data_IF_637776449577
#
_entry.id   IF_637776449577
#
_cell.length_a   1.000
_cell.length_b   1.000
_cell.length_c   1.000
_cell.angle_alpha   90.00
_cell.angle_beta   90.00
_cell.angle_gamma   90.00
#
_symmetry.space_group_name_H-M   'P 1'
#
loop_
_entity.id
_entity.type
_entity.pdbx_description
1 polymer ?
#
# COMPACT_ATOMS: atom_id res chain seq x y z
N UNK A 1 20.60 -1.19 8.57
CA UNK A 1 19.61 -1.03 9.10
C UNK A 1 19.97 0.11 10.52
N UNK A 2 19.64 0.82 10.66
CA UNK A 2 20.28 1.64 11.62
C UNK A 2 20.18 1.23 12.92
N UNK A 3 20.35 1.87 14.15
CA UNK A 3 20.07 1.07 15.73
C UNK A 3 18.56 1.35 16.08
N UNK A 4 17.73 0.72 16.69
CA UNK A 4 16.72 1.05 17.18
C UNK A 4 16.50 2.82 17.75
N UNK A 5 17.82 3.15 18.27
CA UNK A 5 17.92 4.28 18.83
C UNK A 5 17.98 5.56 17.99
N UNK A 6 18.21 5.64 16.38
CA UNK A 6 18.31 6.24 15.45
C UNK A 6 16.75 6.56 14.66
N UNK A 7 16.05 5.48 14.63
CA UNK A 7 14.79 5.12 14.48
C UNK A 7 14.09 6.44 15.22
N UNK A 8 14.06 6.10 16.52
CA UNK A 8 13.19 7.19 17.52
C UNK A 8 13.73 8.40 17.51
N UNK A 9 14.96 8.96 17.26
CA UNK A 9 15.27 9.83 17.12
C UNK A 9 14.71 11.01 16.07
N UNK A 10 15.12 10.21 15.01
CA UNK A 10 14.26 10.79 13.10
C UNK A 10 12.83 11.14 14.03
N UNK A 11 11.99 10.40 14.54
CA UNK A 11 10.61 10.89 14.62
C UNK A 11 10.09 11.93 15.41
N UNK A 12 11.50 12.11 16.41
CA UNK A 12 11.65 13.36 17.27
C UNK A 12 11.54 14.17 16.78
N UNK A 13 12.42 14.32 15.64
CA UNK A 13 13.11 15.41 14.95
C UNK A 13 13.98 15.83 15.10
N UNK A 14 15.44 14.94 16.33
CA UNK A 14 16.79 15.03 16.50
C UNK A 14 17.85 14.94 15.60
N UNK A 15 16.88 14.07 14.40
CA UNK A 15 18.15 13.91 13.45
C UNK A 15 18.49 14.38 12.09
N UNK A 16 17.79 15.75 12.21
CA UNK A 16 18.45 16.53 11.07
C UNK A 16 19.51 16.51 10.75
N UNK A 17 20.80 16.69 11.36
CA UNK A 17 22.39 16.43 10.54
C UNK A 17 22.79 15.09 9.56
N UNK A 18 21.81 14.33 10.30
CA UNK A 18 21.57 12.81 10.12
C UNK A 18 21.06 12.39 8.64
N UNK A 19 19.64 13.54 8.82
CA UNK A 19 19.16 13.39 7.46
C UNK A 19 19.31 14.19 6.29
N UNK A 20 20.11 15.58 6.50
CA UNK A 20 20.47 16.22 5.45
C UNK A 20 21.87 15.86 4.76
N UNK A 21 22.88 14.50 5.62
CA UNK A 21 23.38 13.73 4.99
C UNK A 21 23.39 12.34 4.76
N UNK A 22 21.93 12.13 4.48
CA UNK A 22 21.48 11.03 4.01
C UNK A 22 21.31 10.73 2.33
N UNK A 23 22.05 9.54 2.19
CA UNK A 23 21.85 9.34 0.83
C UNK A 23 20.87 8.02 0.55
N UNK A 24 20.17 8.15 -0.31
CA UNK A 24 19.20 6.72 -0.47
C UNK A 24 19.70 5.94 -1.30
N UNK A 25 19.07 4.82 -1.04
CA UNK A 25 19.24 3.64 -1.42
C UNK A 25 19.08 3.61 -3.34
N UNK A 26 18.40 4.13 -3.66
CA UNK A 26 17.93 5.14 -4.90
C UNK A 26 19.09 5.94 -5.93
N UNK A 27 19.54 6.54 -4.83
CA UNK A 27 20.79 7.35 -5.45
C UNK A 27 21.56 7.07 -5.22
N UNK A 28 21.99 6.01 -4.53
CA UNK A 28 23.18 5.22 -4.52
C UNK A 28 23.33 4.32 -6.17
N UNK A 29 21.97 4.06 -6.59
CA UNK A 29 22.03 2.82 -7.38
C UNK A 29 21.72 1.97 -7.26
N UNK A 30 21.07 1.33 -6.16
CA UNK A 30 20.88 -0.07 -5.78
C UNK A 30 19.69 -0.81 -6.07
N UNK A 31 19.59 -2.13 -7.01
CA UNK A 31 18.60 -2.50 -7.62
C UNK A 31 17.30 -2.29 -6.70
N UNK A 32 16.20 -2.17 -7.67
CA UNK A 32 14.56 -2.10 -6.70
C UNK A 32 14.44 -3.36 -6.30
N UNK A 33 14.11 -3.44 -4.64
CA UNK A 33 13.46 -4.44 -4.56
C UNK A 33 11.94 -4.88 -5.21
N UNK A 34 11.97 -6.55 -5.39
CA UNK A 34 10.70 -6.60 -5.71
C UNK A 34 9.79 -6.07 -5.42
N UNK A 35 9.09 -5.87 -5.90
CA UNK A 35 7.22 -5.26 -6.01
C UNK A 35 6.30 -5.45 -4.87
N UNK A 36 5.96 -6.53 -4.67
CA UNK A 36 5.57 -7.83 -3.57
C UNK A 36 6.60 -8.92 -3.26
N UNK A 37 6.29 -9.34 -2.02
CA UNK A 37 6.98 -10.52 -1.43
C UNK A 37 6.48 -11.77 -1.84
N UNK A 38 7.30 -12.76 -2.36
CA UNK A 38 6.84 -13.77 -2.78
C UNK A 38 6.01 -14.83 -1.68
N UNK A 39 5.05 -15.11 -3.09
CA UNK A 39 3.78 -16.06 -2.18
C UNK A 39 5.03 -16.98 -1.88
N UNK A 40 4.30 -18.11 -0.32
CA UNK A 40 4.21 -18.95 0.17
C UNK A 40 3.71 -20.28 -0.01
N UNK A 41 5.00 -21.24 -0.81
CA UNK A 41 4.23 -22.63 -1.02
C UNK A 41 3.00 -23.58 -0.36
N UNK A 42 2.89 -23.06 1.05
CA UNK A 42 2.67 -23.68 2.14
C UNK A 42 0.92 -22.99 1.69
N UNK A 43 0.55 -22.02 1.33
CA UNK A 43 -0.81 -21.71 1.33
C UNK A 43 -1.62 -21.39 -0.10
N UNK A 44 -2.90 -22.33 -0.82
CA UNK A 44 -2.86 -22.43 -1.91
C UNK A 44 -3.79 -20.57 -2.34
N UNK A 45 -3.28 -20.15 -2.99
CA UNK A 45 -3.94 -18.83 -4.31
C UNK A 45 -5.57 -19.16 -4.40
N UNK A 46 -5.75 -17.58 -4.16
CA UNK A 46 -7.82 -18.00 -3.97
C UNK A 46 -7.68 -16.44 -4.96
N UNK A 47 -8.15 -17.26 -6.24
CA UNK A 47 -9.00 -16.20 -7.18
C UNK A 47 -9.92 -15.62 -7.43
N UNK A 48 -9.53 -13.94 -7.33
CA UNK A 48 -10.92 -13.05 -6.65
C UNK A 48 -11.60 -13.20 -7.82
N UNK A 49 -13.12 -12.90 -7.99
CA UNK A 49 -13.81 -12.06 -9.10
C UNK A 49 -13.30 -10.74 -9.50
N UNK A 50 -13.91 -10.55 -10.59
CA UNK A 50 -13.94 -9.09 -11.09
C UNK A 50 -14.61 -8.48 -10.03
N UNK A 51 -14.33 -6.80 -10.14
CA UNK A 51 -14.86 -5.80 -9.21
C UNK A 51 -15.40 -4.69 -9.70
N UNK A 52 -15.54 -4.49 -10.77
CA UNK A 52 -15.78 -3.55 -11.90
C UNK A 52 -16.98 -3.36 -12.00
N UNK A 53 -18.00 -4.00 -11.13
CA UNK A 53 -19.50 -3.46 -11.15
C UNK A 53 -19.72 -2.42 -9.74
N UNK A 54 -18.51 -2.72 -8.38
CA UNK A 54 -18.42 -2.21 -7.24
C UNK A 54 -18.55 -0.83 -7.59
N UNK A 55 -18.05 0.06 -6.63
CA UNK A 55 -18.13 1.45 -6.29
C UNK A 55 -18.35 2.46 -6.83
N UNK A 56 -19.64 2.43 -7.19
CA UNK A 56 -20.42 3.74 -7.88
C UNK A 56 -21.28 4.45 -6.84
N UNK A 57 -20.64 4.79 -5.78
CA UNK A 57 -21.22 5.74 -5.11
C UNK A 57 -20.15 7.14 -5.09
N UNK A 58 -21.02 8.58 -5.78
CA UNK A 58 -20.40 9.42 -5.81
C UNK A 58 -19.45 9.63 -4.46
N UNK A 59 -18.20 10.38 -5.02
CA UNK A 59 -17.15 10.62 -4.06
C UNK A 59 -17.52 11.24 -2.85
N UNK A 60 -18.36 12.52 -3.20
CA UNK A 60 -18.38 13.33 -2.49
C UNK A 60 -19.62 13.17 -1.04
N UNK A 61 -20.41 11.74 -1.35
CA UNK A 61 -21.35 10.83 -0.70
C UNK A 61 -20.74 10.31 0.10
N UNK A 62 -19.55 9.41 -0.04
CA UNK A 62 -18.49 8.08 0.43
C UNK A 62 -18.08 9.32 1.76
N UNK A 63 -17.30 10.23 1.06
CA UNK A 63 -16.89 11.16 2.19
C UNK A 63 -17.94 11.57 3.21
N UNK A 64 -18.92 12.05 3.09
CA UNK A 64 -20.18 12.74 4.02
C UNK A 64 -20.58 11.39 5.05
N UNK A 65 -20.90 10.49 4.05
CA UNK A 65 -21.27 9.10 4.87
C UNK A 65 -20.14 8.36 5.76
N UNK A 66 -19.06 8.96 5.69
CA UNK A 66 -17.96 7.82 6.17
C UNK A 66 -17.77 7.95 7.74
N UNK A 67 -17.94 6.80 8.37
CA UNK A 67 -18.14 6.52 10.06
C UNK A 67 -17.59 5.39 10.51
N UNK A 68 -16.55 5.67 11.55
CA UNK A 68 -15.63 4.36 11.73
C UNK A 68 -16.82 3.32 12.46
N UNK A 69 -16.95 2.41 12.08
CA UNK A 69 -17.92 1.09 12.40
C UNK A 69 -17.06 -0.05 13.64
N UNK A 70 -17.90 -0.45 13.93
CA UNK A 70 -16.82 -1.71 15.44
C UNK A 70 -18.12 -2.91 15.93
N UNK A 71 -19.11 -2.46 15.34
CA UNK A 71 -19.96 -3.84 15.20
C UNK A 71 -20.33 -4.27 13.79
N UNK A 72 -20.53 -5.65 13.19
CA UNK A 72 -20.47 -6.66 12.15
C UNK A 72 -21.83 -7.19 12.29
N UNK A 73 -22.36 -7.48 10.87
CA UNK A 73 -22.90 -8.23 10.84
C UNK A 73 -22.06 -9.90 10.83
N UNK A 74 -22.63 -10.92 11.11
CA UNK A 74 -22.38 -12.37 10.57
C UNK A 74 -22.06 -12.53 9.60
N UNK A 75 -22.75 -12.20 8.49
CA UNK A 75 -22.58 -12.18 7.03
C UNK A 75 -20.92 -11.77 6.60
N UNK A 76 -20.46 -12.86 5.84
CA UNK A 76 -19.39 -12.70 5.16
C UNK A 76 -19.48 -11.97 4.19
N UNK A 77 -18.16 -11.07 4.04
CA UNK A 77 -17.93 -10.43 2.65
C UNK A 77 -18.27 -11.38 1.31
N UNK A 78 -19.11 -10.87 -0.07
CA UNK A 78 -18.95 -11.59 -1.28
C UNK A 78 -17.35 -11.66 -1.50
N UNK A 79 -17.39 -12.53 -2.49
CA UNK A 79 -15.55 -12.62 -2.92
C UNK A 79 -15.80 -11.33 -4.13
N UNK A 80 -16.71 -10.47 -4.81
CA UNK A 80 -16.72 -9.54 -5.44
C UNK A 80 -16.34 -8.45 -4.37
N UNK A 81 -16.93 -8.06 -3.12
CA UNK A 81 -16.49 -7.07 -2.00
C UNK A 81 -15.29 -7.50 -1.54
N UNK A 82 -14.60 -8.65 -1.88
CA UNK A 82 -13.31 -8.50 -1.42
C UNK A 82 -12.79 -7.89 -2.28
N UNK A 83 -12.68 -8.51 -3.42
CA UNK A 83 -12.06 -8.34 -4.54
C UNK A 83 -11.55 -6.34 -4.52
N UNK A 84 -13.05 -5.78 -4.75
CA UNK A 84 -13.00 -4.39 -4.55
C UNK A 84 -12.44 -3.77 -3.64
N UNK A 85 -12.89 -4.19 -2.54
CA UNK A 85 -12.15 -3.63 -1.26
C UNK A 85 -10.52 -3.65 -1.80
N UNK A 86 -9.44 -5.18 -1.77
CA UNK A 86 -8.39 -4.75 -1.99
C UNK A 86 -7.91 -4.10 -3.17
N UNK A 87 -8.49 -3.96 -4.24
CA UNK A 87 -8.17 -2.97 -5.64
C UNK A 87 -8.03 -1.44 -4.78
N UNK A 88 -9.19 -1.64 -3.97
CA UNK A 88 -9.71 0.24 -3.77
C UNK A 88 -8.51 0.63 -2.85
N UNK A 89 -7.56 -0.15 -1.89
CA UNK A 89 -6.87 0.04 -0.85
C UNK A 89 -5.76 -0.19 -1.00
N UNK A 90 -5.34 -0.95 -2.14
CA UNK A 90 -3.59 -1.51 -2.70
C UNK A 90 -3.38 -2.08 -4.22
N UNK A 91 -4.46 -2.28 -4.81
CA UNK A 91 -4.93 -2.32 -6.38
C UNK A 91 -3.68 -2.06 -7.20
N UNK A 92 -2.99 -2.31 -8.09
CA UNK A 92 -1.68 -1.93 -9.06
C UNK A 92 -2.27 -1.35 -10.30
N UNK A 93 -2.15 -0.12 -10.48
CA UNK A 93 -2.59 0.60 -11.99
C UNK A 93 -1.86 0.47 -13.26
N UNK A 94 -0.52 0.51 -12.88
CA UNK A 94 0.81 0.71 -13.99
C UNK A 94 2.06 0.16 -13.65
N UNK A 95 2.99 -0.44 -14.18
CA UNK A 95 4.43 -0.42 -13.89
C UNK A 95 4.87 0.74 -14.51
N UNK A 96 5.73 1.45 -14.11
CA UNK A 96 6.74 2.45 -14.78
C UNK A 96 7.79 2.56 -14.71
N UNK A 97 8.65 2.93 -15.74
CA UNK A 97 10.15 2.50 -15.56
C UNK A 97 10.43 1.30 -16.12
N UNK A 98 10.31 0.05 -16.60
CA UNK A 98 10.46 -0.88 -16.53
C UNK A 98 10.29 -1.53 -15.44
N UNK A 99 9.71 -1.32 -14.59
CA UNK A 99 9.30 -1.87 -13.00
C UNK A 99 10.22 -1.15 -12.40
N UNK A 100 10.90 0.27 -12.32
CA UNK A 100 11.49 1.20 -11.42
C UNK A 100 10.31 1.26 -10.27
N UNK A 101 9.03 1.53 -10.43
CA UNK A 101 8.08 1.84 -9.66
C UNK A 101 6.55 1.53 -10.06
N UNK A 102 5.87 0.82 -9.22
CA UNK A 102 4.41 0.64 -9.64
C UNK A 102 3.31 1.57 -8.64
N UNK A 103 2.48 1.94 -9.68
CA UNK A 103 1.29 2.68 -9.85
C UNK A 103 0.00 2.16 -8.74
N UNK A 104 -0.11 2.16 -7.60
CA UNK A 104 -1.50 2.15 -7.04
C UNK A 104 -2.62 3.10 -7.12
N UNK A 105 -3.98 2.53 -6.45
CA UNK A 105 -5.14 2.91 -6.35
C UNK A 105 -4.83 4.28 -4.96
N UNK A 106 -3.51 4.06 -4.20
CA UNK A 106 -2.92 5.06 -3.26
C UNK A 106 -1.83 5.62 -3.33
N UNK A 107 -1.65 6.75 -2.63
CA UNK A 107 -0.28 7.02 -3.30
C UNK A 107 0.61 6.90 -2.28
N UNK A 108 2.27 6.73 -2.58
CA UNK A 108 3.08 6.49 -1.76
C UNK A 108 4.14 7.33 -1.98
N UNK A 109 4.93 7.58 -0.74
CA UNK A 109 6.39 8.28 -1.34
C UNK A 109 7.43 7.42 -1.97
N UNK A 110 7.94 8.09 -2.85
CA UNK A 110 9.40 7.48 -3.53
C UNK A 110 8.67 6.39 -4.65
N UNK A 111 7.03 5.71 -4.41
CA UNK A 111 6.25 4.52 -5.10
C UNK A 111 7.08 3.82 -5.40
N UNK A 112 7.82 3.54 -4.47
CA UNK A 112 8.46 1.74 -3.91
C UNK A 112 7.63 1.54 -3.02
#
# INVERSE_FOLDING_TARGET
>A
MPREDDSRDLLKNRAWSTLNNFVSDQAKGVPCPPWQKAPSDAVPDVVLPPHDHLGGMPLREAIGRRRSRRRFLPEPLEAAELSYLLWAVQGLQNLFRGGQASFRTVPSGGAR
#
